data_IF_603517709354
#
_entry.id   IF_603517709354
#
_cell.length_a   1.000
_cell.length_b   1.000
_cell.length_c   1.000
_cell.angle_alpha   90.00
_cell.angle_beta   90.00
_cell.angle_gamma   90.00
#
_symmetry.space_group_name_H-M   'P 1'
#
loop_
_entity.id
_entity.type
_entity.pdbx_description
1 polymer ?
#
# COMPACT_ATOMS: atom_id res chain seq x y z
N UNK A 1 9.47 -11.61 -3.82
CA UNK A 1 7.96 -11.18 -4.31
C UNK A 1 8.05 -11.60 -2.65
N UNK A 2 8.02 -12.83 -1.61
CA UNK A 2 7.74 -12.63 -0.84
C UNK A 2 7.98 -12.39 0.24
N UNK A 3 9.12 -11.95 0.37
CA UNK A 3 10.02 -10.63 1.47
C UNK A 3 9.70 -9.50 1.18
N UNK A 4 9.56 -8.93 -0.18
CA UNK A 4 8.27 -7.64 -0.22
C UNK A 4 7.60 -7.36 0.43
N UNK A 5 6.24 -8.08 0.49
CA UNK A 5 4.95 -8.69 0.83
C UNK A 5 5.51 -8.53 2.67
N UNK A 6 6.50 -9.28 2.77
CA UNK A 6 6.69 -9.02 4.71
C UNK A 6 7.15 -7.50 4.93
N UNK A 7 8.08 -7.07 4.28
CA UNK A 7 8.67 -5.77 4.93
C UNK A 7 7.63 -4.93 4.66
N UNK A 8 6.61 -4.77 3.56
CA UNK A 8 5.69 -3.97 3.84
C UNK A 8 4.42 -4.30 4.86
N UNK A 9 4.37 -5.21 5.67
CA UNK A 9 3.69 -5.94 6.57
C UNK A 9 3.84 -5.02 7.98
N UNK A 10 5.58 -5.04 7.72
CA UNK A 10 6.15 -4.23 8.69
C UNK A 10 5.93 -2.76 8.92
N UNK A 11 6.04 -2.34 7.61
CA UNK A 11 5.60 -0.59 7.41
C UNK A 11 4.68 -0.65 7.70
N UNK A 12 3.52 -1.20 7.26
CA UNK A 12 2.23 -1.15 7.76
C UNK A 12 1.75 -0.99 8.89
N UNK A 13 2.81 -1.94 10.03
CA UNK A 13 2.31 -1.77 11.19
C UNK A 13 3.06 -0.53 11.97
N UNK A 14 3.77 0.14 11.17
CA UNK A 14 4.60 1.62 11.88
C UNK A 14 3.17 2.51 11.29
N UNK A 15 3.13 2.48 10.28
CA UNK A 15 2.01 3.52 9.43
C UNK A 15 0.88 3.72 10.38
N UNK A 16 0.31 2.28 11.11
CA UNK A 16 -0.83 2.24 12.09
C UNK A 16 -0.49 3.09 13.09
N UNK A 17 0.71 3.17 13.88
CA UNK A 17 1.29 3.93 14.96
C UNK A 17 1.32 5.01 14.96
N UNK A 18 1.41 5.50 13.49
CA UNK A 18 1.48 6.49 13.10
C UNK A 18 0.51 7.68 12.93
N UNK A 19 -0.79 6.13 12.23
CA UNK A 19 -2.02 7.08 12.86
C UNK A 19 -2.09 7.64 14.20
N UNK A 20 -2.32 6.40 14.96
CA UNK A 20 -2.13 6.83 16.47
C UNK A 20 -1.43 8.12 16.93
N UNK A 21 -0.79 8.33 16.46
CA UNK A 21 -0.02 10.23 16.64
C UNK A 21 0.23 10.91 15.44
N UNK A 22 -0.84 10.65 14.43
CA UNK A 22 -1.58 11.76 14.01
C UNK A 22 -2.77 12.33 14.97
N UNK A 23 -3.41 11.01 15.21
CA UNK A 23 -4.75 10.98 16.36
C UNK A 23 -4.41 12.35 17.73
N UNK A 24 -3.05 11.89 18.44
CA UNK A 24 -2.89 11.99 19.23
C UNK A 24 -2.06 13.56 19.22
N UNK A 25 -2.02 14.03 17.99
CA UNK A 25 -0.99 15.24 17.26
C UNK A 25 -2.49 16.56 17.79
N UNK A 26 -3.80 16.29 17.52
CA UNK A 26 -4.51 17.25 17.66
C UNK A 26 -5.80 16.76 18.03
N UNK A 27 -6.16 17.46 19.84
CA UNK A 27 -7.08 17.23 20.44
C UNK A 27 -8.56 16.75 20.08
N UNK A 28 -8.69 17.29 18.82
CA UNK A 28 -10.64 17.38 18.54
C UNK A 28 -10.44 15.96 17.65
N UNK A 29 -9.43 15.44 16.85
CA UNK A 29 -9.45 13.92 16.00
C UNK A 29 -9.72 12.87 17.16
N UNK A 30 -10.37 11.90 16.56
CA UNK A 30 -11.07 11.12 16.85
C UNK A 30 -11.13 9.98 16.08
N UNK A 31 -10.44 8.46 16.15
CA UNK A 31 -10.84 7.72 15.23
C UNK A 31 -12.53 6.80 15.15
N UNK A 32 -13.13 6.94 13.89
CA UNK A 32 -14.06 6.19 14.01
C UNK A 32 -14.29 4.62 13.78
N UNK A 33 -14.79 3.88 14.43
CA UNK A 33 -14.57 2.16 14.26
C UNK A 33 -15.39 2.29 12.97
N UNK A 34 -14.94 2.04 12.09
CA UNK A 34 -16.09 1.47 10.26
C UNK A 34 -14.55 0.35 10.00
N UNK A 35 -15.71 -0.73 8.54
CA UNK A 35 -15.04 -0.87 7.96
C UNK A 35 -14.76 0.06 6.14
N UNK A 36 -13.54 -0.39 5.84
CA UNK A 36 -13.15 0.11 4.43
C UNK A 36 -13.63 -0.79 3.56
N UNK A 37 -14.83 -0.78 3.04
CA UNK A 37 -15.09 -1.56 2.09
C UNK A 37 -14.64 -1.64 0.64
N UNK A 38 -13.79 -0.43 0.35
CA UNK A 38 -13.13 -0.54 -0.90
C UNK A 38 -11.89 -1.25 -0.40
N UNK A 39 -11.25 -0.94 0.22
CA UNK A 39 -9.98 -1.98 0.95
C UNK A 39 -10.00 -3.87 0.63
N UNK A 40 -11.52 -3.64 1.47
CA UNK A 40 -11.81 -5.09 1.47
C UNK A 40 -11.57 -5.82 0.26
N UNK A 41 -13.01 -4.77 -0.65
CA UNK A 41 -12.50 -5.81 -2.33
C UNK A 41 -11.11 -5.63 -2.93
N UNK A 42 -10.03 -4.98 -2.90
CA UNK A 42 -8.76 -5.20 -3.23
C UNK A 42 -8.57 -6.07 -2.68
N UNK A 43 -8.52 -6.80 -1.39
CA UNK A 43 -7.74 -7.81 -0.37
C UNK A 43 -8.59 -8.92 -1.04
N UNK A 44 -9.98 -9.03 -1.67
CA UNK A 44 -10.44 -10.09 -2.04
C UNK A 44 -10.14 -10.49 -3.44
N UNK A 45 -9.88 -9.19 -4.29
CA UNK A 45 -9.45 -9.40 -5.37
C UNK A 45 -7.70 -10.23 -5.98
N UNK A 46 -6.98 -9.78 -4.62
CA UNK A 46 -5.62 -11.01 -4.30
C UNK A 46 -5.73 -11.81 -3.76
N UNK A 47 -6.99 -11.84 -2.94
CA UNK A 47 -7.32 -13.79 -2.63
C UNK A 47 -8.09 -14.39 -4.04
N UNK A 48 -8.62 -13.95 -4.71
CA UNK A 48 -9.12 -14.68 -5.73
C UNK A 48 -7.72 -15.25 -6.78
N UNK A 49 -6.60 -14.14 -6.97
CA UNK A 49 -5.50 -14.46 -7.70
C UNK A 49 -4.91 -15.91 -6.92
N UNK A 50 -4.69 -15.81 -5.80
CA UNK A 50 -3.85 -16.84 -5.28
C UNK A 50 -4.66 -18.18 -5.05
N UNK A 51 -6.21 -17.92 -5.08
CA UNK A 51 -7.03 -19.03 -5.19
C UNK A 51 -6.84 -19.97 -6.82
N UNK A 52 -7.13 -18.89 -8.11
CA UNK A 52 -7.53 -19.14 -9.25
C UNK A 52 -6.36 -19.54 -10.21
N UNK A 53 -4.86 -19.23 -9.72
CA UNK A 53 -3.50 -19.74 -10.11
C UNK A 53 -2.79 -20.60 -9.48
N UNK A 54 -2.13 -21.00 -10.68
CA UNK A 54 -0.94 -21.84 -9.97
C UNK A 54 0.18 -21.54 -9.64
N UNK A 55 1.12 -21.65 -8.34
CA UNK A 55 1.97 -21.26 -7.81
C UNK A 55 3.00 -20.67 -9.37
N UNK A 56 3.20 -20.18 -9.32
CA UNK A 56 4.27 -19.52 -10.99
C UNK A 56 4.24 -18.21 -11.24
N UNK A 57 5.28 -17.70 -12.11
CA UNK A 57 5.62 -16.60 -12.18
C UNK A 57 4.36 -15.84 -12.70
N UNK A 58 3.30 -16.43 -13.38
CA UNK A 58 2.09 -15.87 -13.95
C UNK A 58 1.30 -15.55 -12.54
N UNK A 59 1.13 -16.42 -11.54
CA UNK A 59 1.03 -16.11 -9.91
C UNK A 59 1.56 -14.65 -9.59
N UNK A 60 2.85 -14.49 -9.76
CA UNK A 60 3.84 -13.69 -9.21
C UNK A 60 2.97 -12.39 -9.95
N UNK A 61 3.21 -12.60 -11.20
CA UNK A 61 2.79 -11.16 -12.08
C UNK A 61 1.22 -10.91 -11.72
N UNK A 62 0.48 -11.24 -11.57
CA UNK A 62 -1.08 -11.31 -11.11
C UNK A 62 -1.08 -10.82 -9.10
N UNK A 63 -0.10 -11.16 -8.50
CA UNK A 63 -0.25 -11.09 -7.20
C UNK A 63 0.58 -9.36 -7.05
N UNK A 64 1.83 -9.21 -7.62
CA UNK A 64 1.79 -7.82 -7.80
C UNK A 64 1.18 -6.77 -8.52
N UNK A 65 0.21 -7.11 -9.47
CA UNK A 65 -0.46 -6.47 -9.90
C UNK A 65 -1.86 -5.74 -8.92
N UNK A 66 -2.00 -6.99 -8.46
CA UNK A 66 -2.95 -6.73 -7.40
C UNK A 66 -2.53 -6.07 -5.74
N UNK A 67 -1.47 -5.92 -5.49
CA UNK A 67 -0.45 -5.06 -4.43
C UNK A 67 -0.51 -3.63 -4.89
N UNK A 68 0.08 -3.55 -6.32
CA UNK A 68 0.07 -2.30 -6.67
C UNK A 68 -1.52 -1.40 -6.65
N UNK A 69 -2.78 -2.32 -7.08
CA UNK A 69 -3.83 -1.68 -7.08
C UNK A 69 -4.16 -1.03 -5.75
N UNK A 70 -3.57 -1.73 -4.79
CA UNK A 70 -3.45 -1.40 -3.02
C UNK A 70 -2.92 -0.45 -2.94
N UNK A 71 -1.82 -0.41 -3.24
CA UNK A 71 -0.97 1.12 -3.07
C UNK A 71 -1.16 2.08 -3.41
N UNK A 72 -2.27 2.09 -4.67
CA UNK A 72 -2.56 3.35 -5.23
C UNK A 72 -4.13 3.96 -4.88
N UNK A 73 -3.98 2.82 -3.89
CA UNK A 73 -5.83 3.33 -2.95
C UNK A 73 -5.21 4.12 -1.76
N UNK A 74 -4.04 3.74 -1.26
CA UNK A 74 -3.30 4.32 -0.26
C UNK A 74 -2.46 5.77 -0.92
N UNK A 75 -1.82 5.49 -1.99
CA UNK A 75 -1.20 6.53 -2.40
C UNK A 75 -2.88 8.01 -2.66
N UNK A 76 -3.58 7.62 -3.04
CA UNK A 76 -4.91 8.62 -3.09
C UNK A 76 -5.33 9.01 -1.76
N UNK A 77 -5.49 8.04 -0.88
CA UNK A 77 -5.79 8.54 0.20
C UNK A 77 -5.12 8.89 1.28
N UNK A 78 -3.66 8.74 1.52
CA UNK A 78 -2.96 9.54 2.10
C UNK A 78 -2.50 10.78 1.34
N UNK A 79 -2.04 11.08 0.21
CA UNK A 79 -2.27 12.38 -0.47
C UNK A 79 -3.43 13.83 -0.39
N UNK A 80 -4.69 12.68 -0.47
CA UNK A 80 -5.99 13.96 0.32
C UNK A 80 -5.96 14.19 1.87
N UNK A 81 -5.44 12.81 2.81
CA UNK A 81 -5.54 13.55 4.14
C UNK A 81 -4.22 14.49 4.40
N UNK A 82 -2.99 13.96 3.74
CA UNK A 82 -2.17 15.06 4.11
C UNK A 82 -2.54 16.71 3.48
N UNK A 83 -3.27 16.79 2.45
CA UNK A 83 -3.75 17.67 2.04
C UNK A 83 -4.74 18.87 3.04
N UNK A 84 -5.73 17.60 3.60
CA UNK A 84 -6.76 18.34 4.74
C UNK A 84 -5.82 18.78 5.55
N UNK A 85 -5.16 17.79 6.10
CA UNK A 85 -4.35 18.28 7.44
C UNK A 85 -3.35 19.51 7.12
N UNK A 86 -3.03 19.95 5.94
CA UNK A 86 -2.55 21.27 5.58
C UNK A 86 -3.42 22.54 5.91
N UNK A 87 -4.44 21.97 5.17
CA UNK A 87 -5.76 22.76 4.38
C UNK A 87 -6.44 23.03 6.74
N UNK A 88 -6.29 22.21 7.40
CA UNK A 88 -7.04 22.24 8.59
C UNK A 88 -5.89 23.09 9.62
N UNK A 89 -4.92 22.86 8.89
CA UNK A 89 -3.30 23.60 9.71
C UNK A 89 -3.19 22.64 10.73
N UNK A 90 -3.16 21.49 10.76
CA UNK A 90 -2.53 20.22 11.90
C UNK A 90 -1.14 20.27 11.08
N UNK A 91 -0.26 20.86 11.38
CA UNK A 91 1.31 20.41 10.64
C UNK A 91 1.99 19.62 11.08
N UNK A 92 1.83 18.70 12.21
CA UNK A 92 2.47 17.67 12.78
C UNK A 92 1.76 16.38 11.56
N UNK A 93 0.76 16.22 12.36
CA UNK A 93 -0.34 15.59 11.31
C UNK A 93 0.16 15.28 9.89
N UNK A 94 0.00 16.46 8.93
CA UNK A 94 0.29 16.45 7.65
C UNK A 94 1.57 16.32 7.54
N UNK A 95 2.75 16.53 8.26
CA UNK A 95 4.03 15.96 8.12
C UNK A 95 4.08 14.32 8.22
N UNK A 96 3.18 14.06 9.11
CA UNK A 96 3.23 12.31 9.17
C UNK A 96 2.63 11.59 8.42
N UNK A 97 1.29 12.08 7.91
CA UNK A 97 0.61 11.62 6.35
C UNK A 97 1.29 11.91 5.12
N UNK A 98 2.40 12.63 5.22
CA UNK A 98 3.31 12.80 4.21
C UNK A 98 4.36 11.60 4.54
N UNK A 99 4.86 11.35 5.46
CA UNK A 99 5.83 10.14 5.73
C UNK A 99 5.32 8.88 5.61
N UNK A 100 3.81 8.80 5.49
CA UNK A 100 3.42 7.19 4.55
C UNK A 100 3.47 7.59 3.48
N UNK A 101 2.87 8.42 3.09
CA UNK A 101 2.79 8.72 1.39
C UNK A 101 3.79 8.65 0.78
N UNK A 102 5.01 8.79 1.25
CA UNK A 102 6.60 8.60 0.24
C UNK A 102 6.92 6.81 0.99
N UNK A 103 6.63 6.23 1.85
CA UNK A 103 6.60 4.62 2.21
C UNK A 103 5.31 4.21 1.07
N UNK A 104 4.76 4.86 0.90
CA UNK A 104 3.63 3.58 -0.18
C UNK A 104 3.97 4.49 -1.50
N UNK A 105 4.14 5.21 -2.02
CA UNK A 105 4.88 5.21 -3.19
C UNK A 105 6.37 4.44 -3.23
N UNK A 106 6.97 4.45 -2.63
CA UNK A 106 8.65 3.92 -2.14
C UNK A 106 7.99 2.27 -2.59
N UNK A 107 7.38 1.82 -1.85
CA UNK A 107 6.34 0.26 -2.05
C UNK A 107 6.03 -0.03 -3.79
N UNK A 108 5.34 1.26 -3.73
CA UNK A 108 4.71 0.65 -5.83
C UNK A 108 5.90 0.82 -6.39
N UNK A 109 6.78 1.79 -6.23
CA UNK A 109 8.24 1.59 -7.41
C UNK A 109 8.55 0.32 -7.03
N UNK A 110 9.07 -0.67 -6.14
CA UNK A 110 9.57 -1.43 -5.90
C UNK A 110 8.88 -2.65 -5.93
N UNK A 111 7.52 -2.38 -6.36
CA UNK A 111 6.99 -3.58 -6.55
C UNK A 111 6.60 -3.59 -8.44
N UNK A 112 6.62 -2.47 -9.09
CA UNK A 112 6.95 -2.25 -9.99
C UNK A 112 8.64 -3.02 -10.78
N UNK A 113 9.37 -2.58 -9.47
CA UNK A 113 11.10 -3.05 -10.22
C UNK A 113 10.75 -4.61 -10.35
N UNK A 114 10.00 -5.68 -8.98
CA UNK A 114 9.62 -6.87 -8.98
C UNK A 114 8.84 -7.32 -10.71
N UNK A 115 8.26 -6.29 -11.09
CA UNK A 115 7.27 -6.69 -12.01
C UNK A 115 8.44 -6.78 -13.76
N UNK A 116 8.77 -5.87 -13.75
CA UNK A 116 10.08 -5.58 -14.73
C UNK A 116 11.05 -7.02 -14.29
N UNK A 117 11.34 -7.13 -13.93
CA UNK A 117 12.37 -8.18 -12.94
C UNK A 117 11.67 -9.85 -13.40
N UNK A 118 9.64 -10.01 -13.00
CA UNK A 118 9.55 -10.94 -13.49
C UNK A 118 9.30 -11.14 -15.10
N UNK A 119 8.98 -10.14 -16.12
CA UNK A 119 8.80 -10.21 -17.35
C UNK A 119 10.50 -10.70 -17.98
N UNK A 120 11.63 -9.97 -17.34
CA UNK A 120 12.79 -10.40 -17.70
C UNK A 120 12.86 -11.77 -18.22
N UNK A 121 13.02 -12.59 -16.43
CA UNK A 121 12.95 -13.89 -16.60
C UNK A 121 12.00 -14.54 -17.44
N UNK A 122 10.70 -14.32 -18.09
CA UNK A 122 10.00 -14.43 -19.23
C UNK A 122 10.42 -14.46 -20.68
N UNK A 123 10.95 -13.34 -20.57
CA UNK A 123 12.27 -13.21 -22.18
C UNK A 123 13.16 -13.93 -22.36
N UNK A 124 13.95 -13.97 -21.36
CA UNK A 124 15.08 -15.09 -21.66
C UNK A 124 14.90 -16.44 -21.60
N UNK A 125 14.04 -16.87 -20.68
CA UNK A 125 13.02 -18.26 -20.96
C UNK A 125 12.06 -18.45 -22.64
N UNK A 126 12.21 -17.35 -23.24
CA UNK A 126 11.60 -17.69 -24.86
C UNK A 126 12.51 -17.66 -25.47
N UNK A 127 13.86 -17.59 -25.31
CA UNK A 127 15.01 -17.52 -26.56
C UNK A 127 15.80 -18.67 -26.47
#
# INVERSE_FOLDING_TARGET
LSQAFHAHLEETHGQIERIDQVVESESNLKIKRMKCVAMEGLIEEANEVIESTEKNEVRDAALIAAAQKVEHYEIASYGTLATLAEQLGYRKAAKLLKETLEEEKATDIKLTDLALNNVNKKAENKA
#
